data_IF_750433758423
#
_entry.id   IF_750433758423
#
_cell.length_a   1.000
_cell.length_b   1.000
_cell.length_c   1.000
_cell.angle_alpha   90.00
_cell.angle_beta   90.00
_cell.angle_gamma   90.00
#
_symmetry.space_group_name_H-M   'P 1'
#
loop_
_entity.id
_entity.type
_entity.pdbx_description
1 polymer ?
#
# COMPACT_ATOMS: atom_id res chain seq x y z
N UNK A 1 -54.04 -20.78 -80.52
CA UNK A 1 -54.05 -21.83 -81.86
C UNK A 1 -52.70 -21.77 -82.33
N UNK A 2 -52.09 -23.13 -82.49
CA UNK A 2 -50.90 -23.82 -82.83
C UNK A 2 -49.53 -22.54 -83.49
N UNK A 3 -48.55 -23.15 -82.64
CA UNK A 3 -47.17 -23.62 -83.28
C UNK A 3 -46.15 -23.75 -82.17
N UNK A 4 -46.34 -25.48 -82.05
CA UNK A 4 -45.37 -26.17 -82.62
C UNK A 4 -43.66 -26.30 -82.39
N UNK A 5 -43.51 -26.93 -81.83
CA UNK A 5 -42.26 -27.40 -81.51
C UNK A 5 -40.53 -26.98 -81.95
N UNK A 6 -39.70 -26.70 -80.98
CA UNK A 6 -38.29 -27.70 -81.76
C UNK A 6 -37.74 -27.79 -79.94
N UNK A 7 -37.24 -29.35 -80.07
CA UNK A 7 -36.36 -30.25 -79.02
C UNK A 7 -34.83 -30.06 -79.21
N UNK A 8 -34.59 -29.41 -78.59
CA UNK A 8 -32.86 -30.06 -78.41
C UNK A 8 -32.30 -30.99 -77.38
N UNK A 9 -32.43 -32.40 -77.50
CA UNK A 9 -31.66 -33.12 -76.52
C UNK A 9 -30.27 -32.58 -75.88
N UNK A 10 -29.59 -32.48 -75.18
CA UNK A 10 -28.16 -32.76 -74.50
C UNK A 10 -28.12 -33.41 -74.00
N UNK A 11 -28.05 -34.70 -73.83
CA UNK A 11 -27.73 -36.21 -72.71
C UNK A 11 -26.53 -35.50 -72.41
N UNK A 12 -26.73 -35.24 -71.54
CA UNK A 12 -25.25 -35.58 -70.37
C UNK A 12 -25.24 -36.50 -69.54
N UNK A 13 -24.19 -37.11 -69.53
CA UNK A 13 -24.07 -38.16 -68.97
C UNK A 13 -23.70 -38.11 -67.56
N UNK A 14 -24.66 -38.94 -66.28
CA UNK A 14 -24.30 -39.19 -64.85
C UNK A 14 -22.97 -40.02 -65.36
N UNK A 15 -21.70 -39.26 -65.20
CA UNK A 15 -20.97 -39.61 -64.35
C UNK A 15 -20.09 -39.70 -63.10
N UNK A 16 -20.59 -40.87 -62.73
CA UNK A 16 -20.28 -40.72 -61.38
C UNK A 16 -18.92 -40.53 -61.10
N UNK A 17 -18.09 -39.06 -61.12
CA UNK A 17 -16.63 -38.90 -60.41
C UNK A 17 -16.92 -39.50 -59.13
N UNK A 18 -15.91 -40.48 -58.83
CA UNK A 18 -15.42 -41.34 -57.47
C UNK A 18 -14.68 -39.96 -57.32
N UNK A 19 -15.10 -38.83 -55.96
CA UNK A 19 -14.03 -38.01 -55.52
C UNK A 19 -14.77 -38.84 -53.87
N UNK A 20 -14.54 -40.11 -53.81
CA UNK A 20 -14.14 -40.80 -52.40
C UNK A 20 -12.95 -39.90 -51.59
N UNK A 21 -13.26 -38.82 -51.11
CA UNK A 21 -12.32 -38.57 -49.80
C UNK A 21 -10.76 -38.84 -49.68
N UNK A 22 -9.93 -38.11 -50.71
CA UNK A 22 -8.66 -37.97 -49.82
C UNK A 22 -8.82 -37.17 -48.95
N UNK A 23 -8.56 -38.24 -47.71
CA UNK A 23 -8.36 -37.56 -46.59
C UNK A 23 -6.61 -37.46 -46.69
N UNK A 24 -6.37 -36.04 -45.99
CA UNK A 24 -4.70 -35.87 -46.03
C UNK A 24 -4.91 -36.32 -44.62
N UNK A 25 -3.48 -37.80 -44.59
CA UNK A 25 -3.63 -38.03 -43.15
C UNK A 25 -2.53 -37.38 -41.94
N UNK A 26 -1.89 -36.07 -42.79
CA UNK A 26 -1.10 -35.03 -42.35
C UNK A 26 -1.89 -34.47 -41.43
N UNK A 27 -2.83 -33.63 -41.64
CA UNK A 27 -3.80 -32.23 -41.19
C UNK A 27 -4.47 -32.74 -40.30
N UNK A 28 -4.05 -32.32 -38.85
CA UNK A 28 -4.44 -32.28 -37.46
C UNK A 28 -6.04 -31.68 -37.65
N UNK A 29 -7.11 -32.18 -38.01
CA UNK A 29 -8.51 -31.54 -38.50
C UNK A 29 -9.24 -31.28 -37.04
N UNK A 30 -9.24 -30.02 -36.75
CA UNK A 30 -9.53 -29.59 -35.97
C UNK A 30 -11.51 -29.79 -36.54
N UNK A 31 -12.01 -30.49 -35.79
CA UNK A 31 -13.44 -31.35 -35.66
C UNK A 31 -13.55 -32.49 -36.08
N UNK A 32 -12.85 -33.32 -35.75
CA UNK A 32 -12.45 -34.89 -36.12
C UNK A 32 -12.60 -36.02 -34.62
N UNK A 33 -13.33 -35.27 -33.68
CA UNK A 33 -13.91 -35.55 -32.35
C UNK A 33 -12.49 -36.32 -31.21
N UNK A 34 -11.40 -36.12 -31.83
CA UNK A 34 -10.05 -36.69 -31.32
C UNK A 34 -8.96 -35.52 -30.67
N UNK A 35 -8.59 -35.25 -29.62
CA UNK A 35 -7.48 -33.96 -29.24
C UNK A 35 -6.58 -34.94 -29.24
N UNK A 36 -5.58 -34.07 -30.30
CA UNK A 36 -4.55 -34.91 -30.86
C UNK A 36 -3.21 -33.46 -29.84
N UNK A 37 -2.84 -33.49 -28.97
CA UNK A 37 -1.75 -32.82 -28.22
C UNK A 37 -0.68 -33.30 -28.85
N UNK A 38 0.05 -34.22 -29.88
CA UNK A 38 1.34 -34.19 -30.07
C UNK A 38 1.24 -33.15 -31.46
N UNK A 39 -0.19 -32.70 -32.15
CA UNK A 39 0.05 -31.61 -33.20
C UNK A 39 -0.36 -30.30 -32.64
N UNK A 40 -0.77 -30.16 -31.53
CA UNK A 40 -1.04 -29.00 -31.06
C UNK A 40 -2.49 -28.23 -30.95
N UNK A 41 -3.34 -29.31 -30.68
CA UNK A 41 -4.89 -29.29 -30.81
C UNK A 41 -4.79 -29.17 -28.81
N UNK A 42 -5.89 -28.27 -28.31
CA UNK A 42 -6.18 -28.03 -27.30
C UNK A 42 -7.89 -28.49 -26.85
N UNK A 43 -8.72 -28.41 -27.84
CA UNK A 43 -9.49 -29.58 -27.54
C UNK A 43 -10.01 -30.01 -29.38
N UNK A 44 -10.99 -30.24 -29.30
CA UNK A 44 -11.60 -30.64 -30.61
C UNK A 44 -13.31 -30.95 -30.52
N UNK A 45 -14.13 -29.45 -31.45
CA UNK A 45 -15.48 -30.29 -31.28
C UNK A 45 -16.24 -29.71 -30.10
N UNK A 46 -16.71 -31.50 -29.07
CA UNK A 46 -17.29 -30.91 -28.09
C UNK A 46 -16.26 -31.38 -26.69
N UNK A 47 -14.96 -32.39 -27.37
CA UNK A 47 -14.43 -32.44 -26.48
C UNK A 47 -13.14 -31.21 -26.35
N UNK A 48 -13.52 -31.30 -25.02
CA UNK A 48 -12.55 -29.92 -24.29
C UNK A 48 -11.42 -29.99 -23.74
N UNK A 49 -11.00 -31.65 -23.92
CA UNK A 49 -9.93 -31.90 -23.60
C UNK A 49 -9.82 -31.84 -21.31
N UNK A 50 -10.65 -32.23 -21.16
CA UNK A 50 -11.49 -31.76 -19.73
C UNK A 50 -11.15 -30.73 -18.94
N UNK A 51 -11.41 -29.23 -19.97
CA UNK A 51 -11.22 -28.27 -19.21
C UNK A 51 -12.51 -27.56 -19.36
N UNK A 52 -12.87 -26.95 -18.58
CA UNK A 52 -14.47 -26.11 -18.58
C UNK A 52 -13.86 -24.44 -18.09
N UNK A 53 -14.68 -23.46 -18.16
CA UNK A 53 -14.56 -22.28 -17.94
C UNK A 53 -13.73 -22.36 -15.85
N UNK A 54 -14.37 -23.02 -15.85
CA UNK A 54 -13.83 -23.41 -13.73
C UNK A 54 -12.57 -23.14 -13.98
N UNK A 55 -12.41 -24.45 -14.72
CA UNK A 55 -10.31 -25.34 -14.77
C UNK A 55 -9.84 -24.33 -15.23
N UNK A 56 -9.85 -23.16 -16.50
CA UNK A 56 -9.59 -21.96 -16.36
C UNK A 56 -9.18 -20.86 -15.75
N UNK A 57 -9.97 -20.55 -14.50
CA UNK A 57 -10.09 -19.58 -13.55
C UNK A 57 -11.13 -18.49 -14.25
N UNK A 58 -12.30 -18.88 -14.64
CA UNK A 58 -13.27 -18.20 -14.88
C UNK A 58 -14.88 -18.56 -13.64
N UNK A 59 -15.47 -17.54 -13.00
CA UNK A 59 -16.49 -18.28 -12.13
C UNK A 59 -17.31 -19.30 -12.66
N UNK A 60 -18.07 -18.71 -14.38
CA UNK A 60 -19.38 -19.58 -14.28
C UNK A 60 -19.35 -19.50 -16.39
N UNK A 61 -20.22 -19.99 -16.74
CA UNK A 61 -20.01 -19.34 -18.46
C UNK A 61 -19.95 -21.06 -19.25
N UNK A 62 -19.51 -21.29 -20.58
CA UNK A 62 -19.99 -21.88 -21.46
C UNK A 62 -18.75 -21.99 -22.14
N UNK A 63 -17.36 -22.85 -21.88
CA UNK A 63 -16.52 -23.43 -22.26
C UNK A 63 -16.76 -23.87 -24.21
N UNK A 64 -15.83 -23.46 -25.38
CA UNK A 64 -16.30 -23.84 -26.71
C UNK A 64 -15.08 -24.11 -27.16
N UNK A 65 -14.78 -24.91 -28.10
CA UNK A 65 -13.70 -25.25 -29.18
C UNK A 65 -13.30 -24.57 -30.53
N UNK A 66 -12.86 -23.26 -30.28
CA UNK A 66 -12.96 -23.02 -31.56
C UNK A 66 -12.28 -23.92 -32.97
N UNK A 67 -12.40 -22.96 -34.13
CA UNK A 67 -12.30 -23.75 -35.48
C UNK A 67 -10.70 -23.94 -35.26
N UNK A 68 -9.94 -23.10 -34.69
CA UNK A 68 -9.02 -23.33 -34.90
C UNK A 68 -8.40 -24.50 -33.46
N UNK A 69 -9.07 -25.06 -33.10
CA UNK A 69 -8.97 -25.86 -32.06
C UNK A 69 -7.76 -25.49 -30.98
N UNK A 70 -8.43 -24.16 -30.63
CA UNK A 70 -7.80 -23.74 -29.24
C UNK A 70 -9.34 -23.31 -28.65
N UNK A 71 -8.98 -23.68 -27.20
CA UNK A 71 -10.45 -22.62 -26.20
C UNK A 71 -10.65 -21.45 -26.32
N UNK A 72 -12.08 -21.69 -26.36
CA UNK A 72 -12.98 -20.13 -26.65
C UNK A 72 -13.46 -19.50 -25.28
N UNK A 73 -12.97 -18.52 -24.41
CA UNK A 73 -13.50 -18.36 -23.41
C UNK A 73 -14.37 -16.92 -23.27
N UNK A 74 -14.67 -16.36 -24.82
CA UNK A 74 -15.43 -15.15 -24.56
C UNK A 74 -16.80 -15.59 -23.88
N UNK A 75 -17.40 -16.60 -23.56
CA UNK A 75 -17.81 -16.80 -23.21
C UNK A 75 -18.37 -17.59 -22.01
N UNK A 76 -16.90 -17.52 -21.34
CA UNK A 76 -16.27 -17.47 -19.58
C UNK A 76 -17.17 -16.49 -19.08
N UNK A 77 -17.49 -16.41 -17.79
CA UNK A 77 -17.43 -14.82 -17.35
C UNK A 77 -16.74 -15.06 -16.40
N UNK A 78 -15.78 -13.84 -16.05
CA UNK A 78 -15.35 -13.34 -14.28
C UNK A 78 -16.74 -12.46 -13.78
N UNK A 79 -17.29 -13.41 -12.59
CA UNK A 79 -17.95 -12.30 -11.88
C UNK A 79 -17.22 -11.88 -10.52
N UNK A 80 -16.09 -12.58 -9.94
CA UNK A 80 -15.28 -12.47 -9.12
C UNK A 80 -14.76 -11.27 -9.30
N UNK A 81 -14.90 -10.12 -8.34
CA UNK A 81 -13.98 -9.35 -8.65
C UNK A 81 -14.77 -7.87 -8.95
N UNK A 82 -16.36 -7.99 -9.06
CA UNK A 82 -17.01 -7.21 -9.09
C UNK A 82 -18.01 -6.07 -8.02
N UNK A 83 -17.21 -6.56 -7.06
CA UNK A 83 -17.99 -6.04 -5.33
C UNK A 83 -19.31 -5.89 -5.08
N UNK A 84 -19.89 -7.32 -5.86
CA UNK A 84 -20.85 -7.96 -4.99
C UNK A 84 -21.20 -9.60 -5.10
N UNK A 85 -21.23 -9.93 -3.66
CA UNK A 85 -21.55 -11.40 -3.87
C UNK A 85 -22.61 -11.92 -4.08
N UNK A 86 -22.28 -12.79 -5.38
CA UNK A 86 -23.28 -13.50 -5.77
C UNK A 86 -23.62 -15.15 -5.17
N UNK A 87 -24.67 -15.38 -5.71
CA UNK A 87 -25.16 -17.04 -6.01
C UNK A 87 -23.94 -17.99 -6.42
N UNK A 88 -23.27 -18.77 -5.60
CA UNK A 88 -22.10 -19.21 -5.48
C UNK A 88 -20.38 -19.27 -4.99
N UNK A 89 -20.79 -17.45 -4.80
CA UNK A 89 -19.50 -16.97 -4.13
C UNK A 89 -19.38 -17.28 -2.56
N UNK A 90 -18.14 -17.00 -1.64
CA UNK A 90 -18.06 -16.81 -0.67
C UNK A 90 -17.76 -15.34 -0.22
N UNK A 91 -17.32 -14.43 -0.87
CA UNK A 91 -16.52 -13.34 -1.15
C UNK A 91 -16.85 -12.76 -2.66
N UNK A 92 -16.64 -11.44 -2.54
CA UNK A 92 -16.06 -11.03 -4.04
C UNK A 92 -15.59 -9.33 -3.72
N UNK A 93 -14.07 -9.26 -4.02
CA UNK A 93 -13.13 -8.23 -3.86
C UNK A 93 -13.40 -8.03 -1.71
N UNK A 94 -13.92 -7.33 -1.73
CA UNK A 94 -13.83 -7.07 0.02
C UNK A 94 -15.17 -7.44 0.07
N UNK A 95 -16.39 -7.25 -0.77
CA UNK A 95 -17.17 -8.11 0.18
C UNK A 95 -17.65 -9.12 0.30
N UNK A 96 -18.49 -9.48 1.12
CA UNK A 96 -18.64 -10.63 1.96
C UNK A 96 -17.63 -11.14 2.79
N UNK A 97 -16.05 -10.03 2.99
CA UNK A 97 -15.25 -10.20 3.80
C UNK A 97 -15.55 -10.41 5.26
N UNK A 98 -15.04 -10.94 6.43
CA UNK A 98 -15.42 -10.19 7.60
C UNK A 98 -13.77 -10.44 8.18
N UNK A 99 -13.72 -9.75 9.30
CA UNK A 99 -12.70 -9.46 9.78
C UNK A 99 -12.21 -10.94 10.70
N UNK A 100 -10.61 -11.27 10.54
CA UNK A 100 -9.91 -12.02 11.39
C UNK A 100 -10.45 -12.34 12.53
N UNK A 101 -11.36 -13.36 13.07
CA UNK A 101 -11.31 -13.31 14.21
C UNK A 101 -10.22 -13.40 15.57
N UNK A 102 -8.59 -13.21 15.15
CA UNK A 102 -7.66 -13.19 15.40
C UNK A 102 -7.36 -12.16 14.78
N UNK A 103 -5.95 -11.91 14.55
CA UNK A 103 -5.18 -10.73 13.67
C UNK A 103 -5.33 -10.92 12.24
N UNK A 104 -5.31 -10.08 11.59
CA UNK A 104 -4.90 -10.31 10.28
C UNK A 104 -5.79 -9.47 9.02
N UNK A 105 -6.31 -10.15 8.24
CA UNK A 105 -6.99 -9.94 7.51
C UNK A 105 -7.72 -10.94 6.61
N UNK A 106 -8.62 -11.41 5.92
CA UNK A 106 -8.94 -12.14 4.70
C UNK A 106 -9.15 -11.52 3.72
N UNK A 107 -8.55 -12.17 2.92
CA UNK A 107 -8.68 -11.40 1.50
C UNK A 107 -9.55 -12.63 0.27
N UNK A 108 -10.56 -12.43 -0.65
CA UNK A 108 -10.98 -12.75 -1.77
C UNK A 108 -10.39 -13.14 -2.61
N UNK A 109 -9.88 -14.64 -2.80
CA UNK A 109 -9.24 -15.37 -3.73
C UNK A 109 -9.81 -15.15 -5.55
N UNK A 110 -8.86 -15.31 -6.15
CA UNK A 110 -9.63 -15.30 -7.86
C UNK A 110 -10.18 -16.44 -8.20
N UNK A 111 -10.86 -17.21 -6.90
CA UNK A 111 -12.44 -18.14 -7.50
C UNK A 111 -13.49 -17.91 -6.36
N UNK A 112 -13.43 -16.57 -5.66
CA UNK A 112 -14.27 -16.13 -4.99
C UNK A 112 -14.71 -17.07 -3.62
N UNK A 113 -13.75 -17.66 -3.15
CA UNK A 113 -13.26 -18.30 -1.98
C UNK A 113 -12.67 -16.98 -1.07
N UNK A 114 -13.13 -17.34 0.01
CA UNK A 114 -12.08 -16.39 1.31
C UNK A 114 -11.35 -17.28 1.63
N UNK A 115 -10.09 -16.36 1.19
CA UNK A 115 -8.40 -16.89 2.14
C UNK A 115 -8.39 -16.48 3.19
N UNK A 116 -8.25 -17.38 4.06
CA UNK A 116 -7.86 -17.25 5.61
C UNK A 116 -6.44 -17.36 5.58
N UNK A 117 -5.23 -17.28 4.80
CA UNK A 117 -4.13 -17.76 4.87
C UNK A 117 -3.11 -16.53 5.59
N UNK A 118 -3.77 -15.29 5.96
CA UNK A 118 -3.91 -13.82 6.45
C UNK A 118 -4.31 -13.65 7.41
N UNK A 119 -5.18 -14.93 7.95
CA UNK A 119 -5.66 -14.58 9.35
C UNK A 119 -4.75 -15.31 10.07
N UNK A 120 -4.08 -14.74 11.24
CA UNK A 120 -2.93 -15.21 12.12
C UNK A 120 -2.94 -15.44 13.02
N UNK A 121 -2.25 -16.10 13.65
CA UNK A 121 -2.48 -16.73 15.30
C UNK A 121 -2.06 -15.78 16.58
N UNK A 122 -0.99 -14.99 16.31
CA UNK A 122 0.20 -14.55 17.19
C UNK A 122 0.92 -13.23 16.62
N UNK A 123 -0.32 -11.49 16.52
CA UNK A 123 0.14 -10.08 16.29
C UNK A 123 1.89 -9.92 15.81
N UNK A 124 3.09 -10.67 16.57
CA UNK A 124 4.15 -10.43 16.58
C UNK A 124 4.96 -11.29 16.57
N UNK A 125 6.00 -11.40 15.75
CA UNK A 125 6.98 -12.58 15.50
C UNK A 125 8.51 -11.79 15.14
N UNK A 126 9.22 -11.31 16.57
CA UNK A 126 10.54 -11.36 16.94
C UNK A 126 11.23 -11.44 15.10
N UNK A 127 11.82 -10.56 13.87
CA UNK A 127 12.33 -11.16 13.01
C UNK A 127 14.12 -10.43 13.50
N UNK A 128 14.78 -10.68 12.21
CA UNK A 128 16.57 -10.36 11.96
C UNK A 128 16.36 -8.46 12.83
N UNK A 129 17.80 -8.96 13.41
CA UNK A 129 17.63 -6.78 13.73
C UNK A 129 18.91 -6.71 12.62
N UNK A 130 19.02 -5.31 12.32
CA UNK A 130 19.99 -4.38 11.31
C UNK A 130 20.66 -3.57 12.57
N UNK A 131 21.74 -3.98 12.32
CA UNK A 131 22.73 -2.78 13.41
C UNK A 131 23.25 -1.71 12.63
N UNK A 132 22.77 -0.42 12.20
CA UNK A 132 23.59 0.78 11.85
C UNK A 132 24.37 1.44 12.59
N UNK A 133 25.69 2.04 12.32
CA UNK A 133 26.82 2.52 13.02
C UNK A 133 26.07 4.28 12.61
N UNK A 134 25.63 4.94 14.05
CA UNK A 134 25.31 6.15 13.84
C UNK A 134 24.32 6.67 12.91
N UNK A 135 23.39 5.65 13.06
CA UNK A 135 22.15 5.49 12.11
C UNK A 135 20.64 6.42 13.05
N UNK A 136 20.42 6.85 12.22
CA UNK A 136 19.09 7.58 12.96
C UNK A 136 17.66 7.05 12.43
N UNK A 137 16.89 7.73 12.17
CA UNK A 137 15.28 6.85 11.83
C UNK A 137 15.22 6.38 10.39
N UNK A 138 14.47 5.09 10.77
CA UNK A 138 14.60 4.17 9.60
C UNK A 138 13.11 4.30 8.97
N UNK A 139 12.89 3.78 7.42
CA UNK A 139 11.56 3.30 6.77
C UNK A 139 11.80 1.94 5.96
N UNK A 140 10.66 1.18 5.83
CA UNK A 140 10.54 -0.18 5.41
C UNK A 140 9.80 0.48 3.97
N UNK A 141 10.37 -0.18 2.79
CA UNK A 141 9.88 0.23 1.05
C UNK A 141 10.63 -1.05 0.77
N UNK A 142 9.60 -1.93 -0.28
CA UNK A 142 10.14 -2.59 -1.83
C UNK A 142 10.90 -1.77 -2.61
N UNK A 143 12.72 -1.71 -2.61
CA UNK A 143 13.18 -1.22 -3.10
C UNK A 143 13.61 -1.99 -4.24
N UNK A 144 13.78 -2.14 -5.75
CA UNK A 144 14.32 -2.74 -6.62
C UNK A 144 15.27 -3.23 -6.52
N UNK A 145 15.92 -4.07 -6.78
CA UNK A 145 15.45 -5.55 -7.63
C UNK A 145 15.08 -6.04 -6.64
N UNK A 146 14.75 -6.38 -5.08
CA UNK A 146 14.15 -7.26 -4.36
C UNK A 146 12.86 -7.94 -4.28
N UNK A 147 12.17 -7.17 -5.07
CA UNK A 147 10.90 -7.61 -4.59
C UNK A 147 9.91 -7.87 -3.10
N UNK A 148 10.64 -7.43 -2.09
CA UNK A 148 10.53 -7.98 -0.86
C UNK A 148 10.79 -6.02 0.11
N UNK A 149 10.76 -6.13 1.07
CA UNK A 149 10.64 -4.52 1.77
C UNK A 149 12.11 -4.47 2.27
N UNK A 150 12.58 -3.85 1.72
CA UNK A 150 14.17 -3.23 2.32
C UNK A 150 13.88 -2.09 3.52
N UNK A 151 14.74 -2.10 3.99
CA UNK A 151 15.29 -1.23 5.20
C UNK A 151 15.97 -0.17 4.98
N UNK A 152 15.48 0.99 4.87
CA UNK A 152 16.44 2.21 4.50
C UNK A 152 16.77 2.97 5.36
N UNK A 153 17.79 3.52 6.12
CA UNK A 153 18.17 3.88 7.50
C UNK A 153 18.86 5.33 7.19
N UNK A 154 18.76 6.41 7.67
CA UNK A 154 19.21 7.80 6.94
C UNK A 154 20.54 7.58 8.32
N UNK A 155 21.63 7.99 7.61
CA UNK A 155 22.80 8.33 8.51
C UNK A 155 23.10 9.94 8.16
N UNK A 156 22.87 10.42 9.06
CA UNK A 156 23.10 11.73 8.89
C UNK A 156 24.75 12.13 9.39
N UNK A 157 25.24 11.51 10.53
CA UNK A 157 26.75 11.61 10.47
C UNK A 157 27.83 11.37 9.32
N UNK A 158 27.38 10.83 8.02
CA UNK A 158 28.07 10.51 6.88
C UNK A 158 27.30 10.50 5.88
N UNK A 159 26.33 11.81 5.98
CA UNK A 159 25.65 11.94 5.11
C UNK A 159 25.20 11.08 3.81
N UNK A 160 24.25 10.03 3.96
CA UNK A 160 23.70 8.83 3.19
C UNK A 160 22.83 8.13 3.97
N UNK A 161 22.15 7.64 2.87
CA UNK A 161 21.39 6.39 2.92
C UNK A 161 22.00 4.96 3.15
N UNK A 162 21.93 4.02 4.39
CA UNK A 162 21.66 2.56 4.25
C UNK A 162 20.92 2.06 3.86
N UNK A 163 20.60 1.38 2.84
CA UNK A 163 19.58 0.38 2.35
C UNK A 163 20.17 -1.26 2.51
N UNK A 164 18.99 -1.71 3.59
CA UNK A 164 19.83 -3.36 3.85
C UNK A 164 18.75 -4.26 3.19
N UNK A 165 18.32 -4.69 1.81
CA UNK A 165 17.91 -5.51 1.31
C UNK A 165 17.39 -6.92 2.18
N UNK A 166 16.24 -7.14 2.05
CA UNK A 166 15.69 -8.29 2.90
C UNK A 166 15.78 -9.71 2.17
N UNK A 167 16.14 -10.61 2.82
CA UNK A 167 17.17 -12.03 2.48
C UNK A 167 15.75 -12.89 3.30
N UNK A 168 15.08 -13.68 2.63
CA UNK A 168 14.24 -14.52 3.44
C UNK A 168 14.92 -15.28 4.72
N UNK A 169 16.05 -15.49 4.06
CA UNK A 169 16.98 -17.06 4.53
C UNK A 169 17.71 -16.30 5.68
N UNK A 170 18.31 -15.33 5.50
CA UNK A 170 19.50 -14.36 6.30
C UNK A 170 19.06 -13.20 6.74
N UNK A 171 17.86 -12.59 6.96
CA UNK A 171 17.21 -11.79 6.77
C UNK A 171 18.35 -10.06 5.99
N UNK A 172 18.99 -9.25 6.88
CA UNK A 172 20.01 -8.05 6.50
C UNK A 172 21.43 -8.56 6.43
N UNK A 173 21.80 -9.36 5.01
CA UNK A 173 23.03 -10.04 5.32
C UNK A 173 23.87 -8.63 4.48
N UNK A 174 23.88 -7.75 3.84
CA UNK A 174 24.72 -6.58 3.87
C UNK A 174 24.08 -5.43 3.48
N UNK A 175 24.63 -4.43 3.47
CA UNK A 175 24.24 -2.83 3.50
C UNK A 175 24.69 -2.62 2.22
N UNK A 176 23.92 -1.81 1.18
CA UNK A 176 24.20 -0.57 0.31
C UNK A 176 24.50 0.74 0.65
N UNK A 177 25.39 1.31 0.61
CA UNK A 177 25.79 2.98 1.02
C UNK A 177 25.51 3.60 0.04
N UNK A 178 24.58 4.91 -0.01
CA UNK A 178 24.35 5.84 -0.79
C UNK A 178 24.78 7.08 -0.65
N UNK A 179 25.55 7.73 -1.09
CA UNK A 179 26.59 8.91 -0.77
C UNK A 179 25.56 10.16 -1.63
N UNK A 180 25.12 11.47 -1.73
CA UNK A 180 25.14 12.14 -2.48
C UNK A 180 25.81 13.75 -2.10
N UNK A 181 26.33 13.74 -1.03
CA UNK A 181 26.29 14.89 -0.47
C UNK A 181 25.56 15.62 0.76
N UNK A 182 24.60 15.19 0.71
CA UNK A 182 23.67 15.95 1.93
C UNK A 182 23.25 14.60 2.74
N UNK A 183 23.09 15.93 3.98
CA UNK A 183 22.79 14.46 5.13
C UNK A 183 21.45 14.66 5.75
N UNK A 184 20.93 13.40 4.96
CA UNK A 184 19.59 13.31 5.40
C UNK A 184 19.12 13.06 7.00
N UNK A 185 17.79 13.37 7.60
CA UNK A 185 17.25 13.72 8.67
C UNK A 185 16.52 13.00 8.64
N UNK A 186 15.06 13.04 8.13
CA UNK A 186 13.53 12.60 7.88
C UNK A 186 13.41 11.32 6.40
N UNK A 187 13.06 10.41 6.38
CA UNK A 187 12.61 9.61 4.99
C UNK A 187 11.21 9.17 5.16
N UNK A 188 10.71 9.19 4.14
CA UNK A 188 9.47 8.55 4.02
C UNK A 188 9.48 7.65 2.29
N UNK A 189 8.70 6.83 2.39
CA UNK A 189 8.60 6.19 1.44
C UNK A 189 7.21 6.55 0.34
N UNK A 190 7.66 7.28 -0.88
CA UNK A 190 6.47 7.81 -1.99
C UNK A 190 6.81 7.01 -3.43
N UNK A 191 5.71 7.23 -4.03
CA UNK A 191 5.96 6.64 -5.54
C UNK A 191 5.48 7.94 -6.16
N UNK A 192 6.18 9.23 -6.57
CA UNK A 192 5.91 10.12 -6.87
C UNK A 192 6.28 10.27 -9.04
N UNK A 193 7.27 9.65 -9.08
CA UNK A 193 6.44 9.01 -11.09
C UNK A 193 5.36 8.34 -11.40
N UNK A 194 5.11 7.75 -10.37
CA UNK A 194 3.98 6.87 -10.65
C UNK A 194 4.13 5.66 -11.23
N UNK A 195 5.11 5.10 -11.15
CA UNK A 195 5.81 3.55 -12.19
C UNK A 195 5.55 2.33 -11.06
N UNK A 196 4.73 2.93 -10.15
CA UNK A 196 4.50 1.43 -9.29
C UNK A 196 5.44 1.16 -8.44
N UNK A 197 6.62 1.73 -8.74
CA UNK A 197 7.95 1.23 -7.65
C UNK A 197 8.02 1.61 -6.37
N UNK A 198 8.53 1.97 -5.04
CA UNK A 198 8.95 3.09 -4.29
C UNK A 198 9.84 3.65 -4.39
N UNK A 199 10.35 5.32 -3.77
CA UNK A 199 11.15 5.78 -3.74
C UNK A 199 11.05 6.03 -2.64
N UNK A 200 12.41 6.46 -2.41
CA UNK A 200 12.52 7.31 -0.74
C UNK A 200 12.80 8.56 -0.53
N UNK A 201 11.82 9.40 -0.25
CA UNK A 201 12.01 10.71 -0.12
C UNK A 201 13.15 11.34 1.09
N UNK A 202 13.78 11.85 1.04
CA UNK A 202 14.59 12.04 2.03
C UNK A 202 14.63 13.40 1.91
N UNK A 203 14.26 14.14 3.31
CA UNK A 203 14.40 15.31 3.89
C UNK A 203 16.21 15.88 4.80
N UNK A 204 16.93 16.77 3.99
CA UNK A 204 18.26 16.86 4.12
C UNK A 204 18.53 17.95 5.37
N UNK A 205 19.47 17.77 6.12
CA UNK A 205 19.92 18.90 7.25
C UNK A 205 19.60 20.32 6.61
N UNK A 206 20.16 20.57 5.49
CA UNK A 206 19.90 21.83 4.92
C UNK A 206 18.66 22.20 4.24
N UNK A 207 17.59 21.27 4.37
CA UNK A 207 16.28 22.08 4.13
C UNK A 207 15.81 21.28 2.82
N UNK A 208 16.55 20.68 1.96
CA UNK A 208 16.41 20.49 0.87
C UNK A 208 15.39 18.80 0.86
N UNK A 209 14.60 18.74 -0.16
CA UNK A 209 13.63 17.44 -0.27
C UNK A 209 14.05 16.89 -1.56
N UNK A 210 14.84 15.41 -1.16
CA UNK A 210 15.84 14.74 -2.26
C UNK A 210 15.06 13.56 -2.39
N UNK A 211 14.84 13.29 -3.71
CA UNK A 211 14.10 11.93 -4.08
C UNK A 211 15.22 10.76 -4.57
N UNK A 212 15.49 9.59 -3.94
CA UNK A 212 15.85 8.71 -4.77
C UNK A 212 15.19 7.86 -4.79
N UNK A 213 15.85 7.64 -6.84
CA UNK A 213 14.83 7.11 -7.43
C UNK A 213 15.81 5.53 -7.93
N UNK A 214 14.98 4.23 -7.36
CA UNK A 214 15.53 3.59 -7.99
C UNK A 214 15.51 2.96 -9.58
N UNK A 215 16.49 2.28 -10.14
CA UNK A 215 16.63 2.41 -11.21
C UNK A 215 17.30 0.90 -11.54
N UNK A 216 16.50 -0.61 -11.59
CA UNK A 216 17.39 -1.67 -10.98
C UNK A 216 17.92 -2.14 -10.13
N UNK A 217 19.23 -1.99 -10.06
CA UNK A 217 20.02 -2.08 -9.01
C UNK A 217 20.38 -0.69 -8.58
N UNK A 218 20.29 0.09 -9.64
CA UNK A 218 21.30 1.51 -9.25
C UNK A 218 20.04 2.67 -8.36
N UNK A 219 20.78 3.62 -8.27
CA UNK A 219 20.26 4.87 -7.66
C UNK A 219 20.15 5.89 -8.51
N UNK A 220 18.94 6.75 -8.59
CA UNK A 220 19.77 8.24 -8.78
C UNK A 220 19.13 8.95 -7.91
N UNK A 221 19.80 10.35 -7.74
CA UNK A 221 19.30 11.16 -7.27
C UNK A 221 18.49 12.26 -7.97
N UNK A 222 17.45 12.67 -7.25
CA UNK A 222 16.52 13.50 -7.98
C UNK A 222 16.33 14.82 -6.83
N UNK A 223 16.58 15.46 -7.18
CA UNK A 223 16.76 16.62 -5.97
C UNK A 223 15.31 17.43 -6.30
N UNK A 224 14.08 17.77 -5.65
CA UNK A 224 13.15 18.55 -5.81
C UNK A 224 13.24 19.90 -5.67
N UNK A 225 12.96 21.14 -5.61
CA UNK A 225 13.15 22.40 -6.02
C UNK A 225 13.54 22.51 -3.78
N UNK A 226 14.81 23.15 -4.06
CA UNK A 226 14.81 23.69 -2.61
C UNK A 226 13.38 24.66 -2.10
N UNK A 227 13.05 24.22 -0.73
CA UNK A 227 11.47 24.97 -0.30
C UNK A 227 11.94 26.02 0.01
N UNK A 228 13.52 26.24 0.55
CA UNK A 228 14.01 27.42 1.45
C UNK A 228 13.92 27.25 2.51
N UNK A 229 13.64 26.02 2.87
CA UNK A 229 12.73 25.58 4.44
C UNK A 229 14.15 25.44 5.17
N UNK A 230 14.72 25.98 6.09
CA UNK A 230 15.74 25.75 6.73
C UNK A 230 15.17 25.53 8.13
N UNK A 231 15.70 24.06 8.76
CA UNK A 231 15.18 23.40 10.05
C UNK A 231 14.12 23.06 9.90
N UNK A 232 13.76 22.24 9.13
CA UNK A 232 12.28 21.66 8.25
C UNK A 232 12.35 19.89 9.55
N UNK A 233 11.12 19.74 9.39
CA UNK A 233 9.92 18.42 9.49
C UNK A 233 9.45 17.43 8.24
N UNK A 234 9.76 16.47 7.67
CA UNK A 234 8.83 15.47 7.15
C UNK A 234 7.46 15.54 7.88
N UNK A 235 6.56 15.73 7.16
CA UNK A 235 5.65 15.94 7.63
C UNK A 235 4.40 14.52 7.76
N UNK A 236 4.69 14.07 6.26
CA UNK A 236 4.20 12.82 5.82
C UNK A 236 4.08 12.86 4.30
N UNK A 237 3.40 11.88 3.69
CA UNK A 237 3.15 11.34 2.64
C UNK A 237 1.41 10.48 1.79
N UNK A 238 1.25 11.07 1.41
CA UNK A 238 -0.20 10.91 1.25
C UNK A 238 -0.94 10.75 -0.43
N UNK A 239 -1.83 10.34 -0.65
CA UNK A 239 -2.66 10.76 -1.96
C UNK A 239 -2.61 12.27 -2.33
N UNK A 240 -2.08 12.70 -3.07
CA UNK A 240 -3.05 14.42 -3.51
C UNK A 240 -3.64 14.28 -4.64
N UNK A 241 -4.60 15.70 -4.97
CA UNK A 241 -5.49 16.20 -5.67
C UNK A 241 -5.54 15.37 -6.57
N UNK A 242 -4.54 15.29 -7.11
CA UNK A 242 -4.24 14.77 -8.74
C UNK A 242 -4.20 13.15 -9.13
N UNK A 243 -4.96 13.10 -8.10
CA UNK A 243 -4.52 11.19 -7.82
C UNK A 243 -3.42 10.30 -8.00
N UNK A 244 -2.34 11.26 -7.95
CA UNK A 244 -1.25 10.86 -7.46
C UNK A 244 -0.44 10.65 -5.90
N UNK A 245 0.77 10.41 -5.95
CA UNK A 245 1.62 10.66 -4.73
C UNK A 245 1.96 12.11 -4.24
N UNK A 246 1.63 12.65 -2.87
CA UNK A 246 1.39 14.20 -2.45
C UNK A 246 2.83 13.73 -1.08
N UNK A 247 3.92 14.90 -1.30
CA UNK A 247 4.56 14.53 0.52
C UNK A 247 4.51 15.84 0.78
N UNK A 248 4.26 16.04 2.15
CA UNK A 248 4.51 17.33 2.54
C UNK A 248 5.81 17.57 3.84
N UNK A 249 6.17 18.75 3.82
CA UNK A 249 7.03 19.16 5.09
C UNK A 249 7.07 20.41 5.24
N UNK A 250 7.42 20.96 6.91
CA UNK A 250 7.03 21.86 7.39
C UNK A 250 8.11 22.49 7.40
N UNK A 251 8.27 24.06 6.59
CA UNK A 251 9.25 25.48 7.12
C UNK A 251 9.24 25.85 8.08
N UNK A 252 10.57 26.23 8.63
CA UNK A 252 11.27 26.66 9.86
C UNK A 252 11.17 28.19 10.00
N UNK A 253 10.69 28.75 10.91
CA UNK A 253 10.54 30.04 11.54
C UNK A 253 9.60 31.29 10.84
N UNK A 254 9.42 31.04 9.26
CA UNK A 254 8.13 32.25 8.54
C UNK A 254 7.67 31.40 7.26
N UNK A 255 8.27 30.51 6.99
CA UNK A 255 8.15 29.83 5.86
C UNK A 255 6.57 28.58 5.15
N UNK A 256 5.95 28.51 5.85
CA UNK A 256 4.98 27.77 5.17
C UNK A 256 4.96 26.55 5.69
N UNK A 257 3.91 25.69 4.56
CA UNK A 257 3.63 23.96 4.34
C UNK A 257 4.66 23.86 2.47
N UNK A 258 5.75 23.19 2.82
CA UNK A 258 5.98 22.85 1.26
C UNK A 258 5.64 21.45 0.87
N UNK A 259 4.94 21.16 -0.71
CA UNK A 259 3.78 20.40 -0.41
C UNK A 259 4.40 19.86 -1.99
N UNK A 260 5.19 18.65 -2.26
CA UNK A 260 4.98 18.76 -3.56
C UNK A 260 4.28 17.04 -4.45
N UNK A 261 3.29 17.60 -5.21
CA UNK A 261 2.23 16.68 -5.60
C UNK A 261 2.98 16.04 -7.62
N UNK A 262 2.84 14.35 -7.60
CA UNK A 262 3.35 13.72 -8.96
C UNK A 262 3.23 14.99 -10.36
N UNK A 263 1.98 15.38 -10.05
CA UNK A 263 1.56 16.30 -11.79
C UNK A 263 1.56 17.58 -11.29
N UNK A 264 0.96 18.32 -10.22
CA UNK A 264 0.87 19.90 -10.17
C UNK A 264 2.41 20.31 -9.63
N UNK A 265 3.33 19.47 -9.29
CA UNK A 265 4.90 20.08 -8.70
C UNK A 265 4.92 21.02 -7.45
N UNK A 266 5.95 21.49 -7.26
CA UNK A 266 6.10 22.10 -5.65
C UNK A 266 5.28 22.97 -5.25
N UNK A 267 4.38 23.39 -4.13
CA UNK A 267 3.94 24.30 -3.98
C UNK A 267 4.79 24.81 -2.32
N UNK A 268 3.99 25.97 -2.03
CA UNK A 268 4.20 26.57 -0.75
C UNK A 268 2.98 27.50 -0.03
N UNK A 269 2.68 26.94 1.19
CA UNK A 269 1.06 27.65 1.37
C UNK A 269 1.42 28.13 3.04
N UNK A 270 1.53 29.40 2.85
CA UNK A 270 1.57 29.53 4.24
C UNK A 270 1.07 29.62 6.05
N UNK A 271 1.74 29.06 6.99
CA UNK A 271 0.87 28.78 7.75
C UNK A 271 1.56 29.67 9.58
N UNK A 272 1.04 29.80 10.10
CA UNK A 272 1.29 30.57 11.03
C UNK A 272 2.75 29.81 12.31
N UNK A 273 3.98 30.75 12.16
CA UNK A 273 5.01 30.43 12.40
C UNK A 273 4.72 29.62 13.62
N UNK A 274 6.07 28.58 13.52
CA UNK A 274 5.86 27.47 15.04
C UNK A 274 4.38 26.52 14.86
N UNK A 275 3.79 26.66 13.66
CA UNK A 275 2.72 25.49 13.82
C UNK A 275 3.23 24.30 13.98
N UNK A 276 2.50 23.28 14.43
CA UNK A 276 3.04 21.66 14.59
C UNK A 276 1.65 21.46 13.10
N UNK A 277 2.27 20.06 12.64
CA UNK A 277 1.41 19.69 11.15
C UNK A 277 1.66 18.34 11.88
N UNK A 278 0.38 17.46 10.99
CA UNK A 278 0.15 16.14 10.19
C UNK A 278 -0.36 16.58 8.74
N UNK A 279 -0.93 15.07 8.50
CA UNK A 279 -1.00 14.46 7.31
C UNK A 279 -2.10 13.44 7.33
N UNK A 280 -3.32 13.35 6.44
CA UNK A 280 -4.72 12.73 7.02
C UNK A 280 -5.75 13.61 5.91
N UNK A 281 -6.90 12.37 5.85
CA UNK A 281 -7.94 12.97 5.16
C UNK A 281 -9.08 13.40 6.13
N UNK A 282 -9.35 14.93 5.87
CA UNK A 282 -10.09 15.55 6.56
C UNK A 282 -11.59 15.16 6.53
N UNK A 283 -12.15 15.15 5.37
CA UNK A 283 -13.28 15.34 4.95
C UNK A 283 -13.76 13.94 4.80
N UNK A 284 -13.02 12.94 4.32
CA UNK A 284 -12.88 11.56 3.81
C UNK A 284 -13.49 11.46 2.45
N UNK A 285 -13.08 12.66 1.05
CA UNK A 285 -13.13 12.45 -0.13
C UNK A 285 -11.76 11.61 -0.93
N UNK A 286 -10.91 10.89 -0.10
CA UNK A 286 -10.15 9.90 -0.40
C UNK A 286 -8.68 10.75 -0.42
N UNK A 287 -8.55 11.76 -0.07
CA UNK A 287 -7.61 12.96 -0.73
C UNK A 287 -6.91 13.40 0.53
N UNK A 288 -4.96 13.54 0.56
CA UNK A 288 -4.98 13.42 1.95
C UNK A 288 -4.80 14.95 2.05
N UNK A 289 -5.18 15.76 3.08
CA UNK A 289 -5.24 17.21 3.86
C UNK A 289 -3.80 17.19 4.38
N UNK A 290 -3.73 18.61 4.96
CA UNK A 290 -2.60 19.31 5.93
C UNK A 290 -3.70 20.07 6.76
N UNK A 291 -3.22 19.24 8.27
CA UNK A 291 -3.73 20.09 9.75
C UNK A 291 -2.38 20.92 9.92
N UNK A 292 -2.81 22.19 10.14
CA UNK A 292 -2.01 23.01 10.84
C UNK A 292 -2.39 22.80 12.27
N UNK A 293 -1.60 23.00 13.51
CA UNK A 293 -1.85 23.79 15.09
C UNK A 293 -0.88 24.51 15.07
N UNK A 294 -1.52 25.84 15.69
CA UNK A 294 -0.40 27.45 15.50
C UNK A 294 -0.19 26.94 17.15
N UNK A 295 0.79 27.75 18.00
CA UNK A 295 0.72 27.70 19.68
C UNK A 295 -0.45 29.30 19.74
N UNK A 296 -1.30 28.76 20.57
CA UNK A 296 -2.30 29.49 21.39
C UNK A 296 -3.54 29.64 19.77
N UNK A 297 -3.58 29.34 19.23
CA UNK A 297 -5.17 28.99 18.46
C UNK A 297 -4.99 27.84 17.70
N UNK A 298 -5.90 27.26 17.25
CA UNK A 298 -5.73 26.00 16.34
C UNK A 298 -6.72 26.74 15.23
N UNK A 299 -5.73 26.74 14.26
CA UNK A 299 -5.69 27.38 12.94
C UNK A 299 -5.98 26.29 11.95
N UNK A 300 -6.82 25.28 11.94
CA UNK A 300 -6.41 23.84 10.80
C UNK A 300 -6.67 24.60 9.36
N UNK A 301 -5.81 24.61 8.75
CA UNK A 301 -5.47 24.62 7.71
C UNK A 301 -5.49 23.96 6.62
N UNK A 302 -6.51 23.48 6.25
CA UNK A 302 -6.88 22.49 5.43
C UNK A 302 -6.38 22.60 4.11
N UNK A 303 -5.69 22.35 3.58
CA UNK A 303 -5.06 22.53 2.69
C UNK A 303 -5.94 22.45 0.94
N UNK A 304 -7.00 21.34 1.39
CA UNK A 304 -8.41 21.72 0.38
C UNK A 304 -9.45 20.67 1.15
N UNK A 305 -9.38 19.93 2.12
CA UNK A 305 -10.25 19.56 3.00
C UNK A 305 -11.69 20.52 3.76
N UNK A 306 -12.79 20.09 4.18
CA UNK A 306 -13.74 21.37 4.55
C UNK A 306 -12.90 22.12 5.17
N UNK A 307 -13.50 23.62 5.24
CA UNK A 307 -12.88 24.51 6.07
C UNK A 307 -14.01 24.03 7.47
N UNK A 308 -12.90 23.66 8.08
CA UNK A 308 -13.35 23.36 9.46
C UNK A 308 -13.81 24.98 10.32
N UNK A 309 -14.51 25.08 10.56
CA UNK A 309 -15.05 26.22 10.43
C UNK A 309 -13.71 27.35 11.39
N UNK A 310 -13.41 28.63 10.76
CA UNK A 310 -12.55 29.06 11.11
C UNK A 310 -12.18 29.40 12.49
N UNK A 311 -11.79 29.21 13.49
CA UNK A 311 -10.94 29.03 15.32
C UNK A 311 -11.91 27.83 16.21
N UNK A 312 -12.18 27.10 15.06
CA UNK A 312 -12.31 25.98 16.00
C UNK A 312 -11.53 25.37 17.12
N UNK A 313 -11.50 25.76 18.25
CA UNK A 313 -9.89 25.52 19.22
C UNK A 313 -10.25 23.55 19.55
N UNK A 314 -9.21 23.08 19.14
CA UNK A 314 -8.75 21.80 19.80
C UNK A 314 -9.29 21.63 21.43
N UNK A 315 -9.67 20.46 21.83
CA UNK A 315 -10.51 20.96 23.26
C UNK A 315 -9.16 20.51 24.44
N UNK A 316 -7.51 20.73 23.70
CA UNK A 316 -6.66 20.47 24.59
C UNK A 316 -6.38 21.86 25.43
N UNK A 317 -6.64 22.93 24.78
CA UNK A 317 -6.43 24.20 25.24
C UNK A 317 -4.49 24.85 26.04
N UNK A 318 -4.22 23.82 25.32
CA UNK A 318 -2.68 23.65 25.84
C UNK A 318 -1.61 23.82 24.16
N UNK A 319 -0.84 24.08 23.73
CA UNK A 319 0.10 23.99 22.96
C UNK A 319 0.36 22.26 22.89
N UNK A 320 0.20 22.06 21.49
CA UNK A 320 0.62 20.96 21.38
C UNK A 320 1.92 20.47 20.87
N UNK A 321 2.45 19.04 21.35
CA UNK A 321 3.81 18.31 20.93
C UNK A 321 3.46 17.89 19.85
N UNK A 322 3.49 16.51 19.26
CA UNK A 322 3.71 15.34 18.28
C UNK A 322 2.23 15.60 18.19
N UNK A 323 1.25 15.06 17.44
CA UNK A 323 0.14 14.30 17.15
C UNK A 323 0.23 13.78 16.33
N UNK A 324 -0.83 12.99 15.67
CA UNK A 324 -1.19 11.89 14.62
C UNK A 324 -2.86 11.99 14.16
N UNK A 325 -2.47 11.81 13.04
CA UNK A 325 -4.26 11.31 12.58
C UNK A 325 -4.46 9.65 12.06
N UNK A 326 -5.78 9.64 11.76
CA UNK A 326 -6.66 8.49 11.38
C UNK A 326 -7.85 8.59 11.95
N UNK A 327 -8.27 7.33 11.19
CA UNK A 327 -10.04 7.53 10.93
C UNK A 327 -10.84 6.20 11.81
N UNK A 328 -10.77 6.76 13.01
CA UNK A 328 -10.42 5.71 14.23
C UNK A 328 -12.26 5.08 14.19
N UNK A 329 -13.08 5.33 13.85
CA UNK A 329 -14.49 5.42 13.61
C UNK A 329 -14.53 4.46 12.38
N UNK A 330 -14.55 4.70 11.33
CA UNK A 330 -14.62 4.47 10.01
C UNK A 330 -15.72 4.69 9.50
N UNK A 331 -15.82 6.43 9.57
CA UNK A 331 -16.60 7.23 8.95
C UNK A 331 -16.02 7.60 7.41
N UNK A 332 -14.52 7.72 7.61
CA UNK A 332 -14.02 8.27 6.19
C UNK A 332 -13.00 9.38 6.68
N UNK A 333 -13.52 10.25 8.07
CA UNK A 333 -12.22 11.28 8.32
C UNK A 333 -11.72 11.11 9.35
N UNK A 334 -10.96 11.96 8.89
CA UNK A 334 -9.03 11.23 9.92
C UNK A 334 -9.54 12.25 11.56
N UNK A 335 -9.58 11.43 12.22
CA UNK A 335 -9.84 11.51 13.79
C UNK A 335 -7.96 11.86 13.98
N UNK A 336 -8.17 12.85 15.66
CA UNK A 336 -7.08 13.44 16.32
C UNK A 336 -6.27 12.70 17.17
N UNK A 337 -5.26 11.97 17.49
CA UNK A 337 -4.64 11.47 18.55
C UNK A 337 -3.97 12.67 18.86
N UNK A 338 -3.67 12.86 20.05
CA UNK A 338 -2.64 13.54 21.07
C UNK A 338 -1.98 12.91 22.05
N UNK A 339 -0.73 12.26 21.86
CA UNK A 339 0.02 11.96 22.93
C UNK A 339 0.43 12.88 24.22
N UNK A 340 -0.35 12.64 25.13
CA UNK A 340 0.34 13.18 26.48
C UNK A 340 1.22 12.51 27.69
N UNK A 341 1.72 13.14 28.91
CA UNK A 341 2.51 12.16 29.62
C UNK A 341 1.73 10.80 30.18
N UNK A 342 0.66 10.33 30.05
CA UNK A 342 0.08 9.43 30.94
C UNK A 342 -0.72 8.74 29.93
N UNK A 343 -0.99 8.81 29.15
CA UNK A 343 -2.74 8.58 27.92
C UNK A 343 -2.52 9.25 26.64
N UNK A 344 -2.78 8.87 25.44
CA UNK A 344 -3.55 9.66 24.28
C UNK A 344 -4.61 9.98 24.07
N UNK A 345 -4.69 11.64 24.14
CA UNK A 345 -6.13 11.81 24.24
C UNK A 345 -6.80 11.50 22.89
N UNK A 346 -8.31 10.92 22.37
CA UNK A 346 -8.63 10.94 21.78
C UNK A 346 -10.09 12.12 21.13
N UNK A 347 -9.88 12.39 19.88
CA UNK A 347 -10.69 13.52 19.09
C UNK A 347 -10.91 13.06 18.29
N UNK A 348 -12.78 12.70 17.99
CA UNK A 348 -13.50 12.45 17.28
C UNK A 348 -13.39 13.55 15.94
N UNK A 349 -13.33 13.76 14.36
CA UNK A 349 -13.38 14.47 13.85
C UNK A 349 -14.96 14.45 13.29
N UNK A 350 -15.78 15.47 13.83
CA UNK A 350 -16.92 15.85 13.32
C UNK A 350 -17.79 16.47 12.07
N UNK A 351 -16.80 16.59 11.21
CA UNK A 351 -17.13 17.55 10.02
C UNK A 351 -17.16 19.06 10.58
N UNK A 352 -17.31 19.50 11.86
CA UNK A 352 -17.83 20.74 12.42
C UNK A 352 -16.37 20.89 13.20
N UNK A 353 -15.10 20.32 13.48
CA UNK A 353 -14.24 20.23 14.46
C UNK A 353 -13.99 18.46 15.45
N UNK A 354 -13.04 18.80 16.19
CA UNK A 354 -12.42 17.82 16.88
C UNK A 354 -13.31 18.01 18.00
N UNK A 355 -14.57 17.00 18.52
CA UNK A 355 -14.71 16.81 19.84
C UNK A 355 -13.96 15.50 20.87
N UNK A 356 -13.81 15.58 21.88
CA UNK A 356 -13.27 14.82 22.98
C UNK A 356 -13.72 13.71 23.20
N UNK A 357 -13.15 12.15 22.43
CA UNK A 357 -13.81 11.48 22.51
C UNK A 357 -13.47 9.91 23.87
N UNK A 358 -12.21 10.25 24.16
CA UNK A 358 -11.64 9.68 25.61
C UNK A 358 -10.53 9.56 25.53
N UNK A 359 -9.21 8.46 26.62
CA UNK A 359 -8.29 8.50 26.47
C UNK A 359 -7.38 7.09 26.00
N UNK A 360 -6.76 7.39 25.57
CA UNK A 360 -6.07 6.11 25.94
C UNK A 360 -5.08 5.39 26.45
N UNK A 361 -4.86 4.70 27.54
CA UNK A 361 -3.79 4.65 28.57
C UNK A 361 -2.63 4.33 28.01
N UNK A 362 -2.08 5.26 27.96
CA UNK A 362 -0.13 5.09 27.32
C UNK A 362 0.58 6.17 27.81
N UNK A 363 1.69 5.63 28.71
CA UNK A 363 2.90 6.77 29.28
C UNK A 363 4.02 6.43 28.61
N UNK A 364 3.67 7.86 28.17
CA UNK A 364 6.07 8.25 27.90
C UNK A 364 5.50 7.70 26.09
N UNK A 365 4.36 7.29 25.77
CA UNK A 365 4.13 7.30 24.19
C UNK A 365 5.11 8.12 23.63
N UNK A 366 5.93 7.45 22.72
CA UNK A 366 6.59 7.93 21.47
C UNK A 366 6.54 7.47 20.06
N UNK A 367 7.01 8.34 19.04
CA UNK A 367 6.35 7.94 17.59
C UNK A 367 5.50 6.52 17.09
N UNK A 368 4.35 8.11 17.15
CA UNK A 368 3.27 6.86 17.36
C UNK A 368 2.84 6.71 15.67
N UNK A 369 2.75 5.35 15.32
CA UNK A 369 2.45 5.18 13.58
C UNK A 369 0.91 4.95 13.81
N UNK A 370 -0.02 5.19 12.78
CA UNK A 370 -1.40 5.39 12.87
C UNK A 370 -1.50 4.78 11.22
N UNK A 371 -1.84 3.40 11.20
CA UNK A 371 -1.84 3.12 10.04
C UNK A 371 -2.99 1.31 10.51
N UNK A 372 -3.37 1.12 9.08
CA UNK A 372 -4.03 -0.43 9.17
C UNK A 372 -2.92 -1.21 8.84
N UNK A 373 -2.84 -2.17 10.36
CA UNK A 373 -1.30 -2.95 10.33
C UNK A 373 -2.36 -4.15 10.19
N UNK A 374 -2.94 -5.04 10.18
CA UNK A 374 -4.15 -5.89 10.14
C UNK A 374 -4.54 -6.24 8.84
N UNK A 375 -4.66 -4.93 7.85
CA UNK A 375 -5.10 -4.61 6.53
C UNK A 375 -6.95 -5.23 6.68
N UNK A 376 -7.47 -4.99 7.71
CA UNK A 376 -9.28 -4.79 7.90
C UNK A 376 -9.66 -3.85 7.58
N UNK A 377 -9.07 -2.82 7.38
CA UNK A 377 -9.88 -1.83 6.83
C UNK A 377 -10.17 -0.63 7.63
N UNK A 378 -9.37 -1.20 8.98
CA UNK A 378 -9.22 0.08 10.37
C UNK A 378 -8.75 0.34 10.57
N UNK A 379 -8.02 1.55 11.07
CA UNK A 379 -6.72 1.92 11.48
C UNK A 379 -6.07 1.40 12.47
N UNK A 380 -4.87 0.84 12.96
CA UNK A 380 -4.26 0.51 14.51
C UNK A 380 -3.06 1.37 14.41
N UNK A 381 -3.00 1.53 15.60
CA UNK A 381 -1.72 2.19 16.28
C UNK A 381 -0.70 1.07 16.87
N UNK A 382 0.55 1.89 16.61
CA UNK A 382 1.98 1.11 17.28
C UNK A 382 2.92 2.40 17.54
N UNK A 383 3.21 2.30 18.57
CA UNK A 383 4.65 3.22 19.32
C UNK A 383 5.11 2.66 20.45
N UNK A 384 6.31 3.50 20.70
CA UNK A 384 7.27 2.93 21.97
C UNK A 384 6.71 3.66 23.20
N UNK A 385 6.88 2.82 24.32
CA UNK A 385 6.38 3.72 25.63
C UNK A 385 6.99 2.08 26.63
N UNK A 386 7.70 2.89 27.78
CA UNK A 386 8.30 2.04 29.05
C UNK A 386 9.42 0.95 27.82
N UNK A 387 10.04 1.30 27.01
CA UNK A 387 10.50 0.32 26.27
C UNK A 387 10.00 -1.28 26.22
N UNK A 388 8.71 -0.63 25.83
CA UNK A 388 7.91 -1.63 24.73
C UNK A 388 7.29 -1.40 23.79
N UNK A 389 7.20 -1.87 22.45
CA UNK A 389 6.66 -1.26 21.36
C UNK A 389 4.85 -1.70 21.81
N UNK A 390 3.68 -1.00 21.76
CA UNK A 390 2.53 -1.04 21.78
C UNK A 390 1.81 -1.43 20.53
N UNK A 391 0.98 -2.57 20.57
CA UNK A 391 0.16 -2.60 19.41
C UNK A 391 -1.53 -2.03 19.88
N UNK A 392 -2.15 -1.52 19.15
CA UNK A 392 -3.05 -1.06 19.68
C UNK A 392 -4.03 -1.78 18.32
N UNK A 393 -4.65 -2.94 18.25
CA UNK A 393 -5.96 -2.94 17.05
C UNK A 393 -7.07 -2.47 17.52
N UNK A 394 -7.36 -1.94 16.52
CA UNK A 394 -8.67 -1.70 16.52
C UNK A 394 -9.93 -2.46 16.65
N UNK A 395 -10.89 -2.49 17.57
CA UNK A 395 -11.78 -3.80 18.02
C UNK A 395 -13.26 -2.64 17.44
N UNK A 396 -13.40 -1.83 17.40
CA UNK A 396 -14.54 -1.08 16.79
C UNK A 396 -14.08 0.25 16.87
N UNK A 397 -15.05 1.30 16.99
CA UNK A 397 -15.24 3.11 17.02
C UNK A 397 -14.49 3.46 18.48
N UNK A 398 -13.14 4.16 18.44
CA UNK A 398 -12.57 4.41 19.08
C UNK A 398 -11.87 3.28 20.46
N UNK A 399 -11.95 2.20 20.35
CA UNK A 399 -11.93 1.03 20.90
C UNK A 399 -10.31 0.10 20.67
N UNK A 400 -9.66 -0.22 21.42
CA UNK A 400 -8.59 -0.98 20.85
C UNK A 400 -8.18 -2.17 21.95
N UNK A 401 -7.98 -2.81 21.30
CA UNK A 401 -7.31 -4.42 22.13
C UNK A 401 -5.45 -3.94 21.69
N UNK A 402 -4.91 -4.43 22.79
CA UNK A 402 -3.23 -4.31 22.95
C UNK A 402 -2.42 -5.42 22.67
N UNK A 403 -1.51 -5.33 22.86
CA UNK A 403 -0.15 -6.09 22.92
C UNK A 403 0.89 -5.54 23.18
N UNK A 404 1.89 -5.87 23.36
CA UNK A 404 3.41 -5.41 24.20
C UNK A 404 4.30 -6.33 24.30
N UNK A 405 5.27 -5.69 23.44
CA UNK A 405 6.70 -6.71 23.15
C UNK A 405 7.76 -5.88 23.27
N UNK A 406 8.95 -6.75 23.95
CA UNK A 406 9.98 -5.93 24.52
C UNK A 406 10.88 -5.31 23.29
N UNK A 407 11.62 -3.98 23.29
CA UNK A 407 11.94 -3.29 22.60
C UNK A 407 13.70 -3.61 23.11
N UNK A 408 14.72 -3.31 22.33
CA UNK A 408 16.13 -3.26 22.80
C UNK A 408 16.42 -2.29 23.84
N UNK A 409 17.11 -2.12 24.78
CA UNK A 409 17.36 -1.38 25.93
C UNK A 409 18.29 0.04 24.97
N UNK A 410 17.51 1.53 25.44
CA UNK A 410 18.12 2.87 24.54
C UNK A 410 16.90 3.50 24.05
N UNK A 411 17.23 4.44 22.96
CA UNK A 411 15.96 5.90 22.85
C UNK A 411 15.20 5.70 21.68
N UNK A 412 14.03 4.97 21.56
CA UNK A 412 13.44 5.22 20.02
C UNK A 412 13.23 6.09 19.36
N UNK A 413 13.91 5.93 17.94
CA UNK A 413 13.75 6.77 17.10
C UNK A 413 12.59 7.10 15.77
N UNK A 414 12.45 5.71 15.90
CA UNK A 414 11.25 5.39 14.85
C UNK A 414 10.48 4.32 14.86
N UNK A 415 9.15 4.59 14.40
CA UNK A 415 8.21 2.95 13.99
C UNK A 415 8.22 3.24 13.25
N UNK A 416 8.43 2.26 11.59
CA UNK A 416 7.81 2.65 10.70
C UNK A 416 7.02 1.04 9.99
N UNK A 417 6.01 0.92 9.30
CA UNK A 417 5.59 0.07 8.88
C UNK A 417 6.00 -0.76 7.26
N UNK A 418 6.05 -1.91 6.80
CA UNK A 418 6.00 -1.96 5.57
C UNK A 418 6.05 -3.17 4.89
N UNK A 419 5.61 -4.23 3.86
CA UNK A 419 5.66 -5.28 3.81
C UNK A 419 7.62 -5.95 3.22
N UNK A 420 8.02 -6.68 4.55
CA UNK A 420 9.12 -7.04 4.54
C UNK A 420 9.79 -8.40 3.84
N UNK A 421 8.97 -9.25 3.50
CA UNK A 421 9.14 -10.70 2.97
C UNK A 421 7.97 -10.79 2.05
N UNK A 422 7.27 -10.03 1.63
CA UNK A 422 6.44 -9.67 0.22
C UNK A 422 5.51 -10.88 0.29
N UNK A 423 5.15 -11.31 1.67
CA UNK A 423 3.69 -11.96 2.01
C UNK A 423 2.39 -11.48 1.99
N UNK A 424 2.44 -9.78 1.87
CA UNK A 424 1.52 -8.94 1.49
C UNK A 424 0.73 -8.72 2.93
N UNK A 425 1.67 -9.06 4.16
CA UNK A 425 0.65 -8.58 5.71
C UNK A 425 2.37 -7.50 5.88
N UNK A 426 1.83 -5.98 6.65
CA UNK A 426 2.36 -4.95 7.03
C UNK A 426 3.52 -5.68 8.37
N UNK A 427 5.12 -5.44 8.24
CA UNK A 427 5.75 -5.62 9.10
C UNK A 427 6.03 -4.25 9.68
N UNK A 428 6.49 -4.33 10.74
CA UNK A 428 7.01 -3.53 11.64
C UNK A 428 8.62 -3.43 12.01
N UNK A 429 9.24 -1.92 12.00
CA UNK A 429 10.80 -2.01 11.93
C UNK A 429 10.35 -0.81 12.88
N UNK A 430 11.07 -0.97 14.38
CA UNK A 430 11.23 0.01 15.55
C UNK A 430 13.13 0.09 15.33
N UNK A 431 13.09 1.62 14.97
CA UNK A 431 14.59 2.65 15.80
C UNK A 431 14.79 2.97 16.77
N UNK A 432 16.07 1.65 17.64
CA UNK A 432 16.57 2.28 18.79
C UNK A 432 17.69 2.69 18.96
N UNK A 433 17.86 4.18 19.22
CA UNK A 433 19.23 4.41 19.57
C UNK A 433 20.08 3.92 20.82
N UNK A 434 21.26 2.87 20.87
CA UNK A 434 22.17 2.31 21.52
C UNK A 434 22.31 3.51 23.14
N UNK A 435 22.16 3.27 24.35
CA UNK A 435 22.52 3.85 25.05
C UNK A 435 24.16 4.16 25.44
N UNK A 436 24.44 3.01 25.29
CA UNK A 436 26.31 2.85 24.88
C UNK A 436 27.15 3.80 24.65
N UNK A 437 26.79 5.20 23.75
CA UNK A 437 27.43 6.28 23.37
C UNK A 437 27.44 6.34 21.75
N UNK A 438 27.81 5.29 21.42
CA UNK A 438 28.09 5.25 20.07
C UNK A 438 27.36 5.35 19.22
N UNK A 439 25.89 5.84 19.32
CA UNK A 439 24.60 6.58 18.38
C UNK A 439 24.31 5.26 17.40
N UNK A 440 24.27 3.61 17.75
CA UNK A 440 24.01 2.86 16.74
C UNK A 440 22.65 2.60 16.97
N UNK A 441 22.16 2.36 16.00
CA UNK A 441 20.43 1.77 15.84
C UNK A 441 19.90 0.68 15.24
N UNK A 442 19.61 -0.17 16.60
CA UNK A 442 18.84 -1.88 16.15
C UNK A 442 17.76 -1.07 15.77
N UNK A 443 17.05 -2.11 14.13
CA UNK A 443 16.20 -1.78 14.06
C UNK A 443 15.78 -3.39 14.20
N UNK A 444 14.25 -3.62 14.85
CA UNK A 444 13.43 -4.63 15.52
C UNK A 444 12.29 -4.89 14.29
N UNK A 445 12.37 -6.29 13.50
CA UNK A 445 11.19 -6.57 12.74
C UNK A 445 10.54 -7.06 13.49
N UNK A 446 9.34 -7.36 13.54
CA UNK A 446 8.48 -8.15 13.38
C UNK A 446 7.26 -8.54 12.37
N UNK A 447 6.81 -9.80 12.12
CA UNK A 447 6.01 -9.84 11.60
C UNK A 447 4.32 -9.62 12.21
N UNK A 448 3.74 -9.32 11.57
CA UNK A 448 2.53 -8.95 12.02
C UNK A 448 1.67 -9.79 11.23
N UNK A 449 1.91 -11.42 12.12
CA UNK A 449 1.24 -12.47 11.60
C UNK A 449 -0.08 -12.56 12.85
#
# INVERSE_FOLDING_TARGET
MHRRAFLVLLAISAGCGERLRQVDPDNARCGDGVVTKSKGEVCDGSDLGGQSCLSLGFDTGTLICGSDCQLVTTQCTRRCGNGVVESGETCDGDAGLSPCATFGYRACGKTCAVEETHCVGAWFVPGPEATVMKGGASVVLDLPPSGLGDLVCAVQSFARLEVYPYDLDRGFPSSKKLSFGKAPVALAPIDLDGDGQAEVLALADDGSLDRYVPSGTAFSLAPLADAGCVGQRLVGTGVGFDGGAMAVAGCGNDAGVFLVERRSGPSVIPVAPGSQLAVGDLDGDGVTDVLAVAPGAIEAIPYRGPQLAAGAALPTGQPLGAFALGDLDGDGDADLLVPGAAAIALYENTGQGFAAKGELPATQAAQLLVRDLDLDGRVDLAFVAKGQLELRRQSGPFTFTSVSFPVPAGTPLSVSAGDLDGDGDLDLAVTVQSATGDANTATFLGKVR
#
